data_IF_286916686975
#
_entry.id   IF_286916686975
#
_cell.length_a   1.000
_cell.length_b   1.000
_cell.length_c   1.000
_cell.angle_alpha   90.00
_cell.angle_beta   90.00
_cell.angle_gamma   90.00
#
_symmetry.space_group_name_H-M   'P 1'
#
loop_
_entity.id
_entity.type
_entity.pdbx_description
1 polymer ?
#
# COMPACT_ATOMS: atom_id res chain seq x y z
N UNK A 1 -4.98 23.77 -93.09
CA UNK A 1 -3.87 23.74 -92.36
C UNK A 1 -4.11 22.68 -91.40
N UNK A 2 -2.88 21.58 -91.46
CA UNK A 2 -2.73 20.49 -89.56
C UNK A 2 -3.74 20.16 -89.20
N UNK A 3 -3.46 18.50 -88.83
CA UNK A 3 -2.49 17.44 -89.40
C UNK A 3 -2.77 16.05 -88.67
N UNK A 4 -2.70 15.00 -89.12
CA UNK A 4 -3.02 13.92 -88.60
C UNK A 4 -2.21 13.25 -87.59
N UNK A 5 -2.80 12.44 -86.60
CA UNK A 5 -1.70 11.47 -86.04
C UNK A 5 -2.80 10.73 -84.87
N UNK A 6 -3.07 9.70 -85.57
CA UNK A 6 -2.97 8.23 -85.34
C UNK A 6 -2.33 7.60 -84.64
N UNK A 7 -2.64 6.58 -84.06
CA UNK A 7 -1.77 5.36 -83.22
C UNK A 7 -2.02 5.23 -81.41
N UNK A 8 -2.19 3.93 -80.96
CA UNK A 8 -2.69 2.45 -81.41
C UNK A 8 -2.84 2.23 -80.18
N UNK A 9 -3.08 0.79 -79.85
CA UNK A 9 -2.26 0.06 -78.79
C UNK A 9 -3.01 -0.10 -77.63
N UNK A 10 -3.88 -1.04 -77.25
CA UNK A 10 -3.73 -2.38 -76.96
C UNK A 10 -3.04 -2.76 -75.23
N UNK A 11 -3.48 -3.89 -74.47
CA UNK A 11 -2.70 -4.50 -73.63
C UNK A 11 -3.48 -4.33 -72.20
N UNK A 12 -4.32 -5.60 -72.24
CA UNK A 12 -3.41 -7.13 -71.87
C UNK A 12 -3.72 -6.73 -69.75
N UNK A 13 -4.87 -7.14 -69.61
CA UNK A 13 -4.74 -8.68 -69.37
C UNK A 13 -4.84 -8.50 -67.78
N UNK A 14 -5.35 -10.39 -66.85
CA UNK A 14 -5.22 -10.69 -65.96
C UNK A 14 -5.83 -11.05 -64.88
N UNK A 15 -6.65 -11.88 -64.38
CA UNK A 15 -6.37 -12.36 -63.12
C UNK A 15 -7.74 -12.01 -62.20
N UNK A 16 -8.34 -12.46 -61.59
CA UNK A 16 -8.95 -14.01 -61.02
C UNK A 16 -7.65 -14.22 -60.11
N UNK A 17 -7.78 -13.98 -58.57
CA UNK A 17 -8.55 -15.24 -57.66
C UNK A 17 -8.94 -14.95 -56.31
N UNK A 18 -9.67 -15.86 -55.99
CA UNK A 18 -10.54 -15.57 -54.93
C UNK A 18 -9.10 -15.56 -53.47
N UNK A 19 -9.84 -15.15 -52.43
CA UNK A 19 -8.77 -15.53 -51.06
C UNK A 19 -9.75 -14.78 -49.88
N UNK A 20 -9.78 -15.14 -48.91
CA UNK A 20 -10.00 -15.44 -47.52
C UNK A 20 -10.43 -14.71 -46.91
N UNK A 21 -12.00 -13.80 -46.46
CA UNK A 21 -12.66 -13.12 -45.42
C UNK A 21 -12.41 -14.16 -44.12
N UNK A 22 -11.44 -14.12 -43.35
CA UNK A 22 -11.30 -14.61 -42.07
C UNK A 22 -9.77 -14.64 -41.44
N UNK A 23 -9.54 -13.48 -41.13
CA UNK A 23 -8.75 -13.05 -40.71
C UNK A 23 -8.45 -11.34 -39.68
N UNK A 24 -9.16 -11.29 -39.12
CA UNK A 24 -9.31 -9.85 -38.57
C UNK A 24 -9.71 -9.90 -36.94
N UNK A 25 -10.53 -11.09 -36.49
CA UNK A 25 -11.42 -11.23 -35.15
C UNK A 25 -10.27 -11.75 -34.08
N UNK A 26 -9.58 -11.97 -34.67
CA UNK A 26 -8.29 -12.89 -33.50
C UNK A 26 -7.75 -11.60 -33.08
N UNK A 27 -6.81 -10.76 -33.69
CA UNK A 27 -6.09 -10.24 -33.04
C UNK A 27 -6.15 -8.62 -32.15
N UNK A 28 -7.56 -8.04 -32.47
CA UNK A 28 -8.18 -6.80 -31.62
C UNK A 28 -9.24 -8.00 -30.25
N UNK A 29 -9.32 -9.27 -30.17
CA UNK A 29 -9.90 -9.84 -29.29
C UNK A 29 -8.45 -10.11 -28.11
N UNK A 30 -7.63 -10.56 -29.03
CA UNK A 30 -6.21 -10.56 -27.86
C UNK A 30 -6.13 -9.91 -27.01
N UNK A 31 -5.51 -8.30 -27.84
CA UNK A 31 -5.22 -7.07 -27.32
C UNK A 31 -6.41 -6.60 -26.04
N UNK A 32 -7.83 -6.70 -26.19
CA UNK A 32 -8.71 -6.49 -25.16
C UNK A 32 -8.50 -7.13 -24.25
N UNK A 33 -8.03 -8.32 -24.56
CA UNK A 33 -8.36 -9.48 -23.17
C UNK A 33 -6.67 -9.34 -22.26
N UNK A 34 -5.73 -8.95 -22.89
CA UNK A 34 -4.15 -8.99 -22.66
C UNK A 34 -4.45 -7.32 -22.02
N UNK A 35 -4.62 -6.31 -22.11
CA UNK A 35 -5.03 -5.29 -22.15
C UNK A 35 -5.76 -5.32 -20.59
N UNK A 36 -7.56 -5.70 -20.53
CA UNK A 36 -7.71 -6.02 -19.32
C UNK A 36 -7.51 -7.13 -18.14
N UNK A 37 -6.75 -7.78 -18.61
CA UNK A 37 -6.67 -8.32 -17.76
C UNK A 37 -4.75 -8.03 -17.02
N UNK A 38 -4.01 -7.52 -18.11
CA UNK A 38 -2.91 -6.94 -17.18
C UNK A 38 -3.42 -5.29 -16.40
N UNK A 39 -4.42 -5.02 -16.71
CA UNK A 39 -5.11 -3.82 -15.76
C UNK A 39 -5.87 -4.23 -14.67
N UNK A 40 -6.48 -4.88 -14.58
CA UNK A 40 -6.68 -5.61 -13.72
C UNK A 40 -5.90 -6.10 -12.59
N UNK A 41 -4.78 -7.00 -12.74
CA UNK A 41 -3.65 -7.69 -12.52
C UNK A 41 -2.84 -6.41 -11.51
N UNK A 42 -2.28 -5.75 -12.48
CA UNK A 42 -1.68 -4.16 -11.62
C UNK A 42 -2.89 -3.82 -10.84
N UNK A 43 -3.44 -3.21 -11.07
CA UNK A 43 -4.07 -2.51 -9.99
C UNK A 43 -4.95 -3.42 -8.90
N UNK A 44 -4.98 -4.64 -8.98
CA UNK A 44 -4.93 -5.56 -7.97
C UNK A 44 -3.07 -5.91 -7.22
N UNK A 45 -2.14 -5.53 -7.46
CA UNK A 45 -0.90 -5.61 -7.16
C UNK A 45 -0.88 -4.01 -6.28
N UNK A 46 -1.19 -3.00 -7.14
CA UNK A 46 -0.93 -1.96 -6.52
C UNK A 46 -2.03 -1.62 -5.32
N UNK A 47 -3.09 -1.96 -5.48
CA UNK A 47 -4.04 -2.44 -4.18
C UNK A 47 -3.38 -2.78 -2.88
N UNK A 48 -2.54 -3.81 -3.42
CA UNK A 48 -2.12 -5.06 -2.17
C UNK A 48 -0.34 -4.18 -1.64
N UNK A 49 -0.04 -3.01 -2.27
CA UNK A 49 1.29 -2.23 -2.20
C UNK A 49 0.92 -0.80 -0.95
N UNK A 50 -0.45 -0.55 -1.16
CA UNK A 50 -0.81 0.64 -0.84
C UNK A 50 -1.44 0.76 0.84
N UNK A 51 -0.62 1.67 1.76
CA UNK A 51 -0.08 1.57 2.78
C UNK A 51 -1.96 1.59 3.72
N UNK A 52 -1.65 0.99 4.57
CA UNK A 52 -3.35 1.17 5.28
C UNK A 52 -3.60 0.95 6.60
N UNK A 53 -4.00 1.53 6.88
CA UNK A 53 -4.44 2.47 8.29
C UNK A 53 -4.68 0.89 9.59
N UNK A 54 -3.69 0.42 10.41
CA UNK A 54 -3.57 -0.84 10.99
C UNK A 54 -4.94 -0.79 12.35
N UNK A 55 -4.60 0.45 12.74
CA UNK A 55 -5.54 0.77 13.70
C UNK A 55 -7.21 0.60 13.47
N UNK A 56 -7.16 1.35 12.62
CA UNK A 56 -8.76 0.80 11.72
C UNK A 56 -9.31 -0.41 11.66
N UNK A 57 -8.05 -1.08 11.58
CA UNK A 57 -8.32 -2.41 10.94
C UNK A 57 -8.43 -3.58 12.01
N UNK A 58 -7.95 -3.37 13.09
CA UNK A 58 -7.64 -4.03 14.40
C UNK A 58 -8.66 -3.57 15.56
N UNK A 59 -9.54 -4.49 16.11
CA UNK A 59 -10.52 -4.69 16.45
C UNK A 59 -10.38 -3.30 18.12
N UNK A 60 -9.28 -4.22 18.38
CA UNK A 60 -8.22 -4.00 20.25
C UNK A 60 -7.31 -2.08 19.99
N UNK A 61 -7.30 -2.18 18.70
CA UNK A 61 -6.54 -0.87 18.55
C UNK A 61 -7.57 0.58 18.08
N UNK A 62 -8.92 0.34 17.88
CA UNK A 62 -10.11 1.03 17.94
C UNK A 62 -10.04 2.55 19.02
N UNK A 63 -9.33 1.68 19.97
CA UNK A 63 -9.15 2.64 21.19
C UNK A 63 -8.05 3.87 21.04
N UNK A 64 -7.76 3.99 20.07
CA UNK A 64 -6.26 5.08 20.06
C UNK A 64 -6.92 6.03 19.41
N UNK A 65 -8.44 5.75 18.37
CA UNK A 65 -9.09 6.96 18.10
C UNK A 65 -10.33 7.79 19.06
N UNK A 66 -9.93 6.64 20.14
CA UNK A 66 -11.41 7.57 21.19
C UNK A 66 -11.15 8.83 22.05
N UNK A 67 -12.18 9.51 22.00
CA UNK A 67 -12.32 11.00 22.36
C UNK A 67 -12.43 11.03 24.03
N UNK A 68 -11.36 11.08 24.55
CA UNK A 68 -11.67 11.29 26.40
C UNK A 68 -12.04 12.36 26.82
N UNK A 69 -13.45 12.60 27.69
CA UNK A 69 -13.46 14.26 28.26
C UNK A 69 -12.14 13.80 29.20
N UNK A 70 -11.27 13.52 29.70
CA UNK A 70 -10.21 14.00 30.40
C UNK A 70 -9.22 13.18 30.05
N UNK A 71 -8.32 13.63 29.57
CA UNK A 71 -6.83 13.61 28.98
C UNK A 71 -6.44 12.05 30.08
N UNK A 72 -5.88 10.96 29.65
CA UNK A 72 -5.31 9.57 30.00
C UNK A 72 -3.79 10.31 30.64
N UNK A 73 -3.48 10.09 32.15
CA UNK A 73 -2.20 9.75 32.05
C UNK A 73 -1.34 9.33 31.16
N UNK A 74 0.03 9.44 31.15
CA UNK A 74 0.72 8.07 30.37
C UNK A 74 0.50 6.66 30.64
N UNK A 75 0.48 6.43 31.91
CA UNK A 75 0.16 5.14 32.36
C UNK A 75 -0.83 4.47 32.39
N UNK A 76 -2.05 5.42 32.27
CA UNK A 76 -2.96 5.06 31.80
C UNK A 76 -2.86 4.32 30.55
N UNK A 77 -2.50 5.64 29.68
CA UNK A 77 -2.83 5.45 28.02
C UNK A 77 -2.10 4.07 27.77
N UNK A 78 -0.81 3.51 28.72
CA UNK A 78 -0.15 2.60 28.40
C UNK A 78 -1.01 1.18 28.90
N UNK A 79 -1.62 1.20 29.91
CA UNK A 79 -2.33 0.35 30.15
C UNK A 79 -3.66 0.49 29.64
N UNK A 80 -4.50 0.96 28.60
CA UNK A 80 -5.12 0.86 28.01
C UNK A 80 -5.11 0.72 26.63
N UNK A 81 -3.44 0.78 25.50
CA UNK A 81 -2.95 0.48 24.77
C UNK A 81 -2.42 -0.93 24.92
N UNK A 82 -2.59 -1.79 25.34
CA UNK A 82 -1.91 -3.38 26.05
C UNK A 82 -2.71 -4.01 25.07
N UNK A 83 -4.13 -4.35 24.87
CA UNK A 83 -4.43 -5.25 23.81
C UNK A 83 -4.12 -4.90 22.79
N UNK A 84 -4.26 -3.62 21.99
CA UNK A 84 -4.07 -3.26 20.90
C UNK A 84 -2.52 -3.52 20.33
N UNK A 85 -1.32 -3.21 21.72
CA UNK A 85 0.04 -3.88 21.41
C UNK A 85 -0.02 -5.33 21.33
N UNK A 86 -1.02 -6.22 22.01
CA UNK A 86 -1.08 -7.60 21.11
C UNK A 86 -1.57 -8.13 20.09
N UNK A 87 -2.27 -7.19 20.00
CA UNK A 87 -2.86 -7.43 18.67
C UNK A 87 -1.96 -6.95 17.72
N UNK A 88 -1.13 -6.07 17.56
CA UNK A 88 -0.40 -5.52 17.07
C UNK A 88 0.90 -6.95 16.87
N UNK A 89 1.37 -7.27 17.99
CA UNK A 89 2.50 -8.42 17.99
C UNK A 89 1.65 -9.69 16.97
N UNK A 90 0.70 -10.41 17.77
CA UNK A 90 -0.07 -11.36 16.45
C UNK A 90 -0.26 -10.94 14.92
N UNK A 91 -0.20 -9.56 14.48
CA UNK A 91 -0.75 -9.00 12.87
C UNK A 91 0.84 -9.11 12.63
N UNK A 92 2.03 -8.60 13.19
CA UNK A 92 3.46 -8.65 12.84
C UNK A 92 4.28 -9.73 12.80
N UNK A 93 3.97 -10.58 13.78
CA UNK A 93 4.55 -11.88 13.97
C UNK A 93 5.62 -11.53 14.44
N UNK A 94 5.81 -10.48 15.40
CA UNK A 94 7.06 -10.35 16.30
C UNK A 94 6.46 -9.53 17.32
N UNK A 95 6.88 -9.59 18.54
CA UNK A 95 6.67 -8.86 20.09
C UNK A 95 6.31 -7.45 19.65
N UNK A 96 5.34 -6.75 20.06
CA UNK A 96 5.05 -5.28 19.84
C UNK A 96 4.78 -4.94 21.69
N UNK A 97 5.47 -3.89 21.95
CA UNK A 97 5.21 -3.51 23.20
C UNK A 97 4.94 -1.98 23.00
N UNK A 98 3.78 -1.44 23.92
CA UNK A 98 3.72 -0.40 24.30
C UNK A 98 4.13 0.32 25.34
N UNK A 99 5.31 1.29 25.58
CA UNK A 99 5.33 1.49 27.10
C UNK A 99 5.98 2.95 27.18
N UNK A 100 6.32 3.46 28.40
CA UNK A 100 6.60 4.78 28.84
C UNK A 100 7.98 4.84 28.35
N UNK A 101 8.23 5.79 27.57
CA UNK A 101 9.36 6.82 27.41
C UNK A 101 10.71 6.82 28.51
N UNK A 102 11.65 5.95 27.96
CA UNK A 102 12.25 5.34 29.35
C UNK A 102 13.35 7.00 29.10
N UNK A 103 13.36 7.91 29.33
CA UNK A 103 14.04 9.42 29.04
C UNK A 103 14.90 9.19 30.62
N UNK A 104 16.46 9.08 30.59
CA UNK A 104 17.01 9.15 31.27
C UNK A 104 16.56 10.75 32.47
N UNK A 105 17.11 10.52 33.90
CA UNK A 105 16.69 11.55 34.95
C UNK A 105 16.64 13.14 34.23
N UNK A 106 16.24 13.64 33.43
CA UNK A 106 16.48 14.93 33.72
C UNK A 106 16.12 15.48 31.84
N UNK A 107 15.95 14.59 30.97
CA UNK A 107 15.32 15.22 29.61
C UNK A 107 14.20 14.79 29.55
N UNK A 108 13.57 16.12 29.02
CA UNK A 108 11.98 16.37 28.93
C UNK A 108 11.61 15.60 27.39
N UNK A 109 10.19 14.89 27.83
CA UNK A 109 9.71 14.41 26.83
C UNK A 109 8.70 13.22 27.57
N UNK A 110 7.48 13.04 28.16
CA UNK A 110 6.83 11.67 28.36
C UNK A 110 6.15 11.84 26.89
N UNK A 111 6.48 10.62 25.90
CA UNK A 111 5.86 9.91 25.01
C UNK A 111 5.88 8.39 25.39
N UNK A 112 4.97 7.84 24.36
CA UNK A 112 4.77 6.48 24.21
C UNK A 112 5.52 6.12 23.57
N UNK A 113 6.18 4.70 23.35
CA UNK A 113 7.17 4.05 22.80
C UNK A 113 6.25 2.91 22.22
N UNK A 114 6.80 2.62 20.45
CA UNK A 114 6.06 1.58 20.27
C UNK A 114 6.90 0.64 20.01
N UNK A 115 7.46 -0.38 20.74
CA UNK A 115 8.91 -1.67 20.29
C UNK A 115 8.19 -2.46 19.75
N UNK A 116 9.23 -2.46 18.75
CA UNK A 116 8.91 -3.60 17.69
C UNK A 116 10.38 -4.31 17.72
N UNK A 117 10.19 -5.55 18.26
CA UNK A 117 11.00 -6.60 18.65
C UNK A 117 12.01 -7.47 17.32
N UNK A 118 12.99 -7.75 17.84
CA UNK A 118 14.07 -8.50 17.05
C UNK A 118 13.63 -9.35 15.74
N UNK A 119 13.98 -9.00 14.64
CA UNK A 119 13.08 -9.18 13.49
C UNK A 119 12.26 -8.53 12.37
N UNK A 120 11.69 -7.06 13.12
CA UNK A 120 11.16 -5.90 12.69
C UNK A 120 12.09 -5.48 11.67
N UNK A 121 11.53 -5.83 10.15
CA UNK A 121 12.32 -5.51 8.98
C UNK A 121 11.48 -4.05 8.58
N UNK A 122 12.67 -2.97 8.39
CA UNK A 122 11.98 -1.52 8.15
C UNK A 122 11.34 -1.30 6.88
N UNK A 123 11.40 -2.45 5.67
CA UNK A 123 10.68 -2.50 4.22
C UNK A 123 9.30 -3.91 4.45
N UNK A 124 9.14 -3.72 5.72
CA UNK A 124 7.90 -4.76 6.25
C UNK A 124 6.74 -3.90 5.34
N UNK A 125 6.08 -4.78 5.03
CA UNK A 125 4.20 -3.83 5.07
C UNK A 125 3.37 -3.90 5.96
N UNK A 126 3.67 -4.46 7.25
CA UNK A 126 3.30 -3.98 8.43
C UNK A 126 4.29 -2.55 8.99
N UNK A 127 5.69 -2.36 8.69
CA UNK A 127 5.94 -1.24 9.17
C UNK A 127 5.46 -0.08 8.37
N UNK A 128 5.41 -0.21 7.18
CA UNK A 128 4.84 0.70 6.22
C UNK A 128 3.49 1.04 6.54
N UNK A 129 1.82 0.28 6.96
CA UNK A 129 1.36 0.24 7.51
C UNK A 129 1.05 0.96 8.77
N UNK A 130 2.18 0.86 9.61
CA UNK A 130 1.85 1.11 10.94
C UNK A 130 2.29 2.69 10.93
N UNK A 131 3.58 2.69 10.48
CA UNK A 131 3.85 4.65 10.28
C UNK A 131 2.70 5.15 9.33
N UNK A 132 1.74 4.78 8.21
CA UNK A 132 0.94 5.34 7.54
C UNK A 132 -0.07 5.74 8.78
N UNK A 133 -0.31 4.76 9.28
CA UNK A 133 -1.33 4.98 10.61
C UNK A 133 -1.08 5.78 11.37
N UNK A 134 -0.16 5.50 12.18
CA UNK A 134 0.48 7.14 13.05
C UNK A 134 0.15 8.30 12.51
N UNK A 135 1.09 8.71 10.68
CA UNK A 135 1.07 9.74 10.38
C UNK A 135 -0.50 10.49 10.42
N UNK A 136 -1.46 9.11 9.84
CA UNK A 136 -2.91 9.71 10.25
C UNK A 136 -3.50 10.70 11.35
N UNK A 137 -2.58 10.18 12.61
CA UNK A 137 -2.53 10.88 13.34
C UNK A 137 -2.25 11.83 14.34
N UNK A 138 -0.54 12.14 13.29
CA UNK A 138 0.06 13.05 13.70
C UNK A 138 0.96 12.86 15.04
N UNK A 139 1.50 11.06 14.85
CA UNK A 139 2.53 10.72 15.84
C UNK A 139 1.79 10.76 17.55
N UNK A 140 0.57 10.83 17.76
CA UNK A 140 -0.28 11.28 19.04
C UNK A 140 -1.30 10.09 19.01
N UNK A 141 -1.36 9.38 20.31
CA UNK A 141 -1.75 8.17 20.45
C UNK A 141 -2.71 8.73 22.10
N UNK A 142 -3.70 8.75 22.25
CA UNK A 142 -4.62 8.98 23.24
C UNK A 142 -3.56 10.10 24.30
N UNK A 143 -3.50 11.33 23.14
CA UNK A 143 -3.27 12.58 23.47
C UNK A 143 -1.33 12.85 23.82
N UNK A 144 -0.55 11.32 23.89
CA UNK A 144 0.54 11.41 24.00
C UNK A 144 1.68 11.14 22.73
N UNK A 145 2.70 11.69 22.45
CA UNK A 145 3.52 11.63 21.56
C UNK A 145 4.19 10.66 21.62
N UNK A 146 4.18 9.70 20.33
CA UNK A 146 4.18 8.34 19.97
C UNK A 146 5.49 8.33 18.96
N UNK A 147 6.47 7.54 19.51
CA UNK A 147 7.96 7.07 18.98
C UNK A 147 7.94 5.91 18.30
N UNK A 148 8.22 5.04 17.36
CA UNK A 148 8.45 4.08 16.92
C UNK A 148 10.06 3.22 17.18
N UNK A 149 10.64 2.58 18.16
CA UNK A 149 11.63 1.85 18.46
C UNK A 149 11.81 0.45 17.24
N UNK A 150 13.30 -0.11 17.13
CA UNK A 150 13.40 -1.21 16.39
C UNK A 150 14.78 -1.89 17.38
N UNK A 151 14.48 -3.23 17.42
CA UNK A 151 16.10 -4.09 18.02
C UNK A 151 15.55 -4.53 19.26
N UNK A 152 16.44 -5.67 19.95
CA UNK A 152 16.67 -6.03 20.86
C UNK A 152 16.73 -5.03 22.05
N UNK A 153 15.78 -4.38 22.89
CA UNK A 153 15.79 -4.04 24.13
C UNK A 153 15.95 -5.13 25.48
N UNK A 154 16.93 -4.75 25.76
CA UNK A 154 17.31 -5.05 27.53
C UNK A 154 16.29 -4.12 28.17
N UNK A 155 15.34 -4.09 28.96
CA UNK A 155 15.10 -2.78 30.10
C UNK A 155 16.64 -2.75 30.89
N UNK A 156 16.70 -1.44 30.96
CA UNK A 156 17.71 -0.82 31.63
C UNK A 156 17.66 -1.71 33.40
#
# INVERSE_FOLDING_TARGET
MSKRIINFSLFFSLALILGTSAQAAGLEGLSNSARNSFGTDLSGALKKMTAKDIFSTIEECRIVDAEFLIALDLKEAVETLKPCAKALSMRAGIPVSIVDELTPAGASGSALELRLGAGSKVASAFMRDLNYSLRLRKHILLGHPVKVVRGDWKPL
#
